data_IF_036751967162
#
_entry.id   IF_036751967162
#
_cell.length_a   1.000
_cell.length_b   1.000
_cell.length_c   1.000
_cell.angle_alpha   90.00
_cell.angle_beta   90.00
_cell.angle_gamma   90.00
#
_symmetry.space_group_name_H-M   'P 1'
#
loop_
_entity.id
_entity.type
_entity.pdbx_description
1 polymer ?
#
# COMPACT_ATOMS: atom_id res chain seq x y z
N UNK A 1 0.05 3.78 -25.09
CA UNK A 1 -1.39 4.59 -24.57
C UNK A 1 -2.41 3.72 -23.87
N UNK A 2 -2.82 4.02 -22.37
CA UNK A 2 -4.34 3.49 -22.41
C UNK A 2 -5.37 4.00 -22.63
N UNK A 3 -6.47 3.69 -23.04
CA UNK A 3 -7.54 3.94 -23.33
C UNK A 3 -8.05 4.76 -22.36
N UNK A 4 -9.39 5.77 -22.05
CA UNK A 4 -10.27 6.20 -21.78
C UNK A 4 -10.66 5.18 -21.10
N UNK A 5 -11.03 5.53 -19.46
CA UNK A 5 -11.98 4.19 -18.88
C UNK A 5 -12.30 5.15 -17.49
N UNK A 6 -13.86 5.31 -17.50
CA UNK A 6 -14.00 6.00 -15.88
C UNK A 6 -13.68 5.50 -14.64
N UNK A 7 -13.44 3.91 -14.63
CA UNK A 7 -12.72 3.58 -13.43
C UNK A 7 -11.43 3.65 -13.38
N UNK A 8 -10.65 4.09 -14.08
CA UNK A 8 -9.09 4.36 -14.35
C UNK A 8 -9.27 5.47 -13.18
N UNK A 9 -8.00 5.85 -12.44
CA UNK A 9 -7.17 6.53 -11.64
C UNK A 9 -6.43 7.33 -12.84
N UNK A 10 -6.68 8.31 -12.57
CA UNK A 10 -6.19 9.41 -13.46
C UNK A 10 -5.12 10.77 -12.83
N UNK A 11 -4.25 10.40 -11.77
CA UNK A 11 -3.35 11.54 -10.96
C UNK A 11 -2.37 10.26 -10.43
N UNK A 12 -2.97 9.68 -9.52
CA UNK A 12 -2.62 8.97 -8.99
C UNK A 12 -1.39 7.91 -9.07
N UNK A 13 -0.59 7.25 -9.31
CA UNK A 13 -0.42 5.87 -10.01
C UNK A 13 -0.91 4.58 -9.39
N UNK A 14 -2.44 3.92 -9.07
CA UNK A 14 -2.77 3.42 -8.11
C UNK A 14 -3.35 2.45 -9.33
N UNK A 15 -3.96 1.14 -9.03
CA UNK A 15 -4.46 -0.02 -9.67
C UNK A 15 -5.18 -0.80 -8.68
N UNK A 16 -6.53 -1.35 -9.04
CA UNK A 16 -6.95 -2.00 -8.29
C UNK A 16 -7.43 -3.27 -9.20
N UNK A 17 -7.19 -4.95 -8.56
CA UNK A 17 -7.88 -6.03 -8.98
C UNK A 17 -9.25 -5.91 -10.04
N UNK A 18 -9.25 -6.67 -10.66
CA UNK A 18 -10.81 -6.79 -11.56
C UNK A 18 -11.32 -7.18 -10.72
N UNK A 19 -11.32 -8.47 -9.61
CA UNK A 19 -11.86 -9.17 -8.74
C UNK A 19 -11.85 -8.95 -7.46
N UNK A 20 -13.34 -8.51 -6.99
CA UNK A 20 -13.76 -7.82 -5.39
C UNK A 20 -13.34 -9.42 -4.46
N UNK A 21 -12.62 -9.20 -3.50
CA UNK A 21 -13.05 -10.38 -2.35
C UNK A 21 -14.14 -9.89 -1.37
N UNK A 22 -14.88 -10.80 -1.40
CA UNK A 22 -16.06 -10.49 -0.67
C UNK A 22 -16.65 -11.20 0.56
N UNK A 23 -15.16 -12.50 1.00
CA UNK A 23 -15.20 -12.90 2.17
C UNK A 23 -13.85 -13.08 2.58
N UNK A 24 -13.43 -13.99 3.30
CA UNK A 24 -11.89 -14.46 3.89
C UNK A 24 -10.79 -14.87 2.52
N UNK A 25 -10.04 -14.16 2.25
CA UNK A 25 -9.63 -13.92 1.08
C UNK A 25 -8.10 -13.81 1.83
N UNK A 26 -7.39 -14.51 1.23
CA UNK A 26 -5.46 -14.53 1.84
C UNK A 26 -4.72 -14.61 0.59
N UNK A 27 -4.01 -13.46 -0.19
CA UNK A 27 -2.92 -13.15 -1.26
C UNK A 27 -1.59 -12.69 -0.74
N UNK A 28 -0.67 -12.92 -1.43
CA UNK A 28 0.74 -12.37 -1.26
C UNK A 28 0.98 -11.77 -2.40
N UNK A 29 2.13 -10.53 -2.40
CA UNK A 29 2.69 -9.81 -3.09
C UNK A 29 3.87 -9.88 -2.66
N UNK A 30 5.04 -9.84 -3.74
CA UNK A 30 6.31 -9.82 -3.60
C UNK A 30 6.81 -8.12 -4.00
N UNK A 31 7.02 -7.62 -3.59
CA UNK A 31 7.69 -5.81 -3.68
C UNK A 31 9.21 -5.84 -3.64
N UNK A 32 9.38 -4.99 -4.50
CA UNK A 32 11.24 -4.20 -4.91
C UNK A 32 10.82 -2.65 -3.87
N UNK A 33 11.40 -2.80 -2.72
CA UNK A 33 11.74 -1.09 -2.11
C UNK A 33 13.43 -1.03 -2.04
N UNK A 34 13.76 0.17 -2.80
CA UNK A 34 15.02 0.81 -2.69
C UNK A 34 14.72 2.01 -2.40
N UNK A 35 15.83 2.54 -1.84
CA UNK A 35 16.25 3.93 -1.96
C UNK A 35 15.95 5.34 -3.44
N UNK A 36 14.98 6.70 -2.92
CA UNK A 36 14.21 6.97 -4.04
C UNK A 36 13.41 6.69 -4.72
N UNK A 37 12.73 5.58 -4.25
CA UNK A 37 11.48 4.32 -5.03
C UNK A 37 10.31 5.14 -4.69
N UNK A 38 10.36 5.89 -3.53
CA UNK A 38 8.83 6.06 -2.94
C UNK A 38 8.40 5.40 -1.95
N UNK A 39 7.19 5.03 -1.40
CA UNK A 39 6.49 4.77 -0.90
C UNK A 39 5.51 3.61 -2.05
N UNK A 40 6.06 2.06 -1.49
CA UNK A 40 5.21 1.58 -2.31
C UNK A 40 4.10 0.37 -1.16
N UNK A 41 2.77 0.94 -2.01
CA UNK A 41 1.55 0.69 -1.11
C UNK A 41 0.53 -0.87 -1.67
N UNK A 42 0.09 -1.62 -0.64
CA UNK A 42 -0.49 -2.47 -1.03
C UNK A 42 -1.85 -2.53 -0.36
N UNK A 43 -3.15 -2.14 -0.78
CA UNK A 43 -3.88 -1.65 -0.28
C UNK A 43 -5.21 -2.99 -0.92
N UNK A 44 -6.42 -2.69 0.32
CA UNK A 44 -7.99 -2.92 0.11
C UNK A 44 -8.66 -1.15 -0.07
N UNK A 45 -9.82 -2.12 -1.10
CA UNK A 45 -10.46 -0.57 -1.16
C UNK A 45 -12.01 -1.11 -1.31
N UNK A 46 -12.85 -0.06 -0.92
CA UNK A 46 -14.28 -0.55 -1.38
C UNK A 46 -14.41 -0.10 -3.00
N UNK A 47 -15.40 -0.55 -3.76
CA UNK A 47 -15.34 0.15 -5.00
C UNK A 47 -15.92 1.23 -5.48
N UNK A 48 -16.41 2.22 -3.81
CA UNK A 48 -16.91 3.46 -3.95
C UNK A 48 -15.62 4.54 -3.98
N UNK A 49 -14.54 4.17 -4.17
CA UNK A 49 -13.33 5.30 -4.04
C UNK A 49 -13.34 6.29 -5.32
N UNK A 50 -12.81 7.50 -4.89
CA UNK A 50 -12.85 8.40 -5.83
C UNK A 50 -11.64 7.97 -6.87
N UNK A 51 -11.96 8.60 -7.93
CA UNK A 51 -10.60 7.58 -8.93
C UNK A 51 -10.04 9.02 -9.81
N UNK A 52 -10.91 10.43 -9.67
CA UNK A 52 -10.74 11.68 -10.36
C UNK A 52 -9.71 12.63 -9.34
N UNK A 53 -8.35 13.43 -9.95
CA UNK A 53 -8.22 14.35 -9.58
C UNK A 53 -6.96 14.02 -8.52
N UNK A 54 -6.80 15.39 -7.86
CA UNK A 54 -5.28 14.97 -6.90
C UNK A 54 -5.75 15.04 -5.61
N UNK A 55 -7.11 15.13 -5.37
CA UNK A 55 -7.95 15.30 -4.06
C UNK A 55 -7.27 13.67 -3.36
N UNK A 56 -7.28 13.74 -1.56
CA UNK A 56 -7.17 12.39 -0.95
C UNK A 56 -8.30 11.38 -0.62
N UNK A 57 -9.29 11.95 -1.43
CA UNK A 57 -9.94 11.05 -1.50
C UNK A 57 -9.95 10.08 -2.86
N UNK A 58 -9.05 9.99 -3.36
CA UNK A 58 -8.69 9.32 -4.33
C UNK A 58 -7.39 8.64 -4.21
N UNK A 59 -6.58 9.06 -2.70
CA UNK A 59 -5.50 8.41 -2.84
C UNK A 59 -5.55 6.74 -1.55
N UNK A 60 -4.97 5.72 -1.90
CA UNK A 60 -4.85 4.65 -1.09
C UNK A 60 -5.06 5.32 0.67
N UNK A 61 -5.88 4.57 1.74
CA UNK A 61 -5.40 5.29 3.04
C UNK A 61 -5.55 6.48 3.34
N UNK A 62 -5.71 7.52 2.34
CA UNK A 62 -6.01 9.03 2.81
C UNK A 62 -8.00 9.43 2.55
N UNK A 63 -8.53 8.31 2.53
CA UNK A 63 -9.99 8.07 2.68
C UNK A 63 -10.00 7.39 3.68
N UNK A 64 -11.64 7.47 4.05
CA UNK A 64 -12.47 6.47 4.53
C UNK A 64 -12.88 4.80 4.08
N UNK A 65 -12.80 4.91 2.83
CA UNK A 65 -12.98 3.77 1.66
C UNK A 65 -11.57 2.93 1.48
N UNK A 66 -10.73 3.17 2.13
CA UNK A 66 -9.57 2.73 1.39
C UNK A 66 -8.63 2.06 3.32
N UNK A 67 -7.95 0.88 2.98
CA UNK A 67 -6.95 0.92 3.87
C UNK A 67 -5.20 0.72 3.03
N UNK A 68 -4.28 0.93 3.98
CA UNK A 68 -2.97 1.02 2.91
C UNK A 68 -1.96 0.57 3.73
N UNK A 69 -1.10 -0.87 3.52
CA UNK A 69 -0.14 -1.57 3.98
C UNK A 69 1.11 -0.58 3.34
N UNK A 70 1.89 0.76 3.53
CA UNK A 70 2.65 1.26 2.88
C UNK A 70 4.42 0.47 3.44
N UNK A 71 5.18 0.32 2.61
CA UNK A 71 6.72 -0.06 2.66
C UNK A 71 7.68 1.17 2.32
N UNK A 72 8.51 1.21 2.99
CA UNK A 72 9.06 2.26 2.27
C UNK A 72 10.50 2.26 2.66
N UNK A 73 11.74 2.66 1.69
CA UNK A 73 13.23 2.70 2.09
C UNK A 73 13.87 3.87 2.18
N UNK A 74 13.42 4.63 3.49
CA UNK A 74 13.90 5.90 4.05
C UNK A 74 15.66 6.16 3.15
N UNK A 75 15.79 6.94 2.91
CA UNK A 75 17.65 7.84 2.54
C UNK A 75 18.63 7.35 4.21
N UNK A 76 18.06 7.53 5.05
CA UNK A 76 18.75 7.29 6.48
C UNK A 76 18.78 6.75 7.01
N UNK A 77 18.20 5.52 6.60
CA UNK A 77 18.33 4.00 7.25
C UNK A 77 18.26 2.75 6.25
N UNK A 78 19.06 1.66 6.85
CA UNK A 78 19.54 0.88 5.76
C UNK A 78 17.90 -0.15 6.49
N UNK A 79 17.10 0.11 6.96
CA UNK A 79 15.91 -0.59 7.34
C UNK A 79 14.62 0.16 6.68
N UNK A 80 14.09 -1.29 6.26
CA UNK A 80 12.40 -0.80 5.70
C UNK A 80 11.88 -0.35 7.11
N UNK A 81 10.82 0.35 6.90
CA UNK A 81 9.90 1.21 7.45
C UNK A 81 8.54 0.74 6.87
N UNK A 82 7.39 0.41 8.02
CA UNK A 82 6.11 -0.33 7.35
C UNK A 82 4.94 0.48 8.49
N UNK A 83 3.75 1.10 7.52
CA UNK A 83 3.62 2.15 7.76
C UNK A 83 1.83 1.50 7.33
N UNK A 84 0.86 1.43 8.67
CA UNK A 84 -1.12 1.01 7.84
C UNK A 84 -1.03 2.83 7.71
N UNK A 85 -1.92 2.79 6.93
CA UNK A 85 -2.64 4.08 6.72
C UNK A 85 -4.06 3.63 6.48
N UNK A 86 -5.18 4.60 7.05
CA UNK A 86 -6.70 4.80 7.26
C UNK A 86 -6.92 6.06 7.05
N UNK A 87 -8.07 6.34 6.27
CA UNK A 87 -8.70 7.88 6.59
C UNK A 87 -7.80 8.88 6.92
N UNK A 88 -6.22 8.68 6.32
CA UNK A 88 -4.91 10.06 6.47
C UNK A 88 -4.45 9.83 7.65
N UNK A 89 -4.75 8.79 8.59
CA UNK A 89 -4.28 8.04 9.96
C UNK A 89 -2.95 7.39 9.25
N UNK A 90 -1.76 7.47 9.89
CA UNK A 90 -0.68 6.64 9.88
C UNK A 90 -0.48 6.06 11.02
N UNK A 91 0.17 4.64 10.83
CA UNK A 91 0.32 4.02 12.28
C UNK A 91 1.92 3.22 11.70
N UNK A 92 2.61 3.46 12.26
CA UNK A 92 4.32 2.65 12.18
C UNK A 92 4.08 1.28 12.55
N UNK A 93 4.21 0.51 11.88
CA UNK A 93 4.11 -1.42 12.59
C UNK A 93 6.04 -1.40 12.54
N UNK A 94 6.23 -1.64 13.77
CA UNK A 94 7.54 -2.39 13.84
C UNK A 94 7.98 -4.29 13.09
N UNK A 95 8.53 -3.50 12.87
CA UNK A 95 9.41 -4.92 11.91
C UNK A 95 9.60 -5.93 13.18
N UNK A 96 9.39 -7.16 13.03
CA UNK A 96 9.28 -8.44 14.50
C UNK A 96 11.27 -8.61 14.38
N UNK A 97 11.99 -8.29 15.38
CA UNK A 97 13.78 -8.78 15.14
C UNK A 97 13.37 -9.74 14.18
N UNK A 98 15.02 -10.41 13.95
CA UNK A 98 14.61 -11.71 13.76
C UNK A 98 14.89 -12.61 14.62
N UNK A 99 14.17 -13.76 14.46
CA UNK A 99 14.37 -14.62 15.57
C UNK A 99 16.22 -14.99 15.77
N UNK A 100 16.36 -15.06 17.39
CA UNK A 100 17.81 -15.46 17.24
C UNK A 100 18.01 -16.72 16.70
N UNK A 101 19.10 -17.19 15.89
CA UNK A 101 19.26 -18.01 15.09
C UNK A 101 19.52 -19.08 16.55
N UNK A 102 19.00 -20.02 16.36
CA UNK A 102 19.36 -21.45 17.36
C UNK A 102 20.65 -21.88 16.89
N UNK A 103 21.50 -21.42 18.06
CA UNK A 103 22.87 -21.75 17.60
C UNK A 103 22.55 -23.42 17.95
N UNK A 104 23.43 -24.26 16.80
CA UNK A 104 23.02 -25.36 16.68
C UNK A 104 24.35 -25.93 17.85
N UNK A 105 23.81 -26.62 18.60
CA UNK A 105 25.02 -27.38 19.52
C UNK A 105 25.87 -28.12 18.77
#
# INVERSE_FOLDING_TARGET
PYPYHPERFDYWPQVVCRESVCERCYWEAECSVSEGLGVVSIAVTDKGISRKGRGSDCRFGFNKNSWSLECDKPSDSDKLSYYVRHNKNQTRIPVPLPLPQSRSV
#
